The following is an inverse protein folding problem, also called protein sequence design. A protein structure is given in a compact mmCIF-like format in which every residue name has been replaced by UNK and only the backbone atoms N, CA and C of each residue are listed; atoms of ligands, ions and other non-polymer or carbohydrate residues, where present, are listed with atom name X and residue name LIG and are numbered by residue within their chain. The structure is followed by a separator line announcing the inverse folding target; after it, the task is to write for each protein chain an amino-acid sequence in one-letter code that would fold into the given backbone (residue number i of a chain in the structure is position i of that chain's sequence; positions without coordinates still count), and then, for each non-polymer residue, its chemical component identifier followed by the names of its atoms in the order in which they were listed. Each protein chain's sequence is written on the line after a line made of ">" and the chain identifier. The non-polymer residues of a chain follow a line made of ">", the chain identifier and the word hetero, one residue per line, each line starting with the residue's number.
data_IF_045267839202
#
_entry.id   IF_045267839202
#
_cell.length_a   1.000
_cell.length_b   1.000
_cell.length_c   1.000
_cell.angle_alpha   90.00
_cell.angle_beta   90.00
_cell.angle_gamma   90.00
#
_symmetry.space_group_name_H-M   'P 1'
#
loop_
_entity.id
_entity.type
_entity.pdbx_description
1 polymer ?
#
# COMPACT_ATOMS: atom_id res chain seq x y z
N UNK A 1 30.74 16.32 -34.45
CA UNK A 1 29.40 16.34 -34.92
C UNK A 1 29.07 15.07 -34.39
N UNK A 2 27.87 14.87 -33.78
CA UNK A 2 27.46 13.32 -33.93
C UNK A 2 26.50 13.40 -34.56
N UNK A 3 26.53 11.93 -35.21
CA UNK A 3 25.62 11.68 -36.26
C UNK A 3 24.50 11.72 -35.75
N UNK A 4 23.18 12.06 -36.23
CA UNK A 4 21.65 11.32 -36.12
C UNK A 4 21.28 10.34 -35.65
N UNK A 5 21.93 9.27 -36.24
CA UNK A 5 22.21 7.90 -35.33
C UNK A 5 22.18 7.98 -33.99
N UNK A 6 23.37 8.15 -33.55
CA UNK A 6 24.10 8.39 -32.41
C UNK A 6 23.32 9.08 -31.36
N UNK A 7 22.43 10.23 -31.57
CA UNK A 7 21.71 11.49 -31.20
C UNK A 7 20.48 10.56 -30.93
N UNK A 8 19.80 9.56 -31.74
CA UNK A 8 18.63 9.15 -31.68
C UNK A 8 18.99 7.66 -30.12
N UNK A 9 19.77 6.88 -30.80
CA UNK A 9 19.89 6.03 -29.92
C UNK A 9 20.31 6.74 -28.64
N UNK A 10 21.40 7.39 -28.50
CA UNK A 10 21.42 8.17 -26.85
C UNK A 10 20.07 8.68 -26.17
N UNK A 11 19.09 9.14 -27.16
CA UNK A 11 17.90 9.31 -26.48
C UNK A 11 17.21 8.25 -26.35
N UNK A 12 17.23 7.38 -26.62
CA UNK A 12 16.34 6.08 -26.44
C UNK A 12 16.64 5.28 -25.14
N UNK A 13 18.14 5.53 -25.34
CA UNK A 13 18.72 4.54 -23.95
C UNK A 13 18.48 5.56 -22.61
N UNK A 14 18.24 6.89 -22.89
CA UNK A 14 18.10 7.53 -21.72
C UNK A 14 16.47 7.79 -21.97
N UNK A 15 15.39 7.35 -22.85
CA UNK A 15 13.96 7.51 -22.11
C UNK A 15 13.66 6.33 -21.65
N UNK A 16 14.31 4.66 -22.15
CA UNK A 16 14.23 3.39 -21.20
C UNK A 16 15.24 3.82 -20.10
N UNK A 17 15.75 4.12 -19.94
CA UNK A 17 16.71 4.21 -17.99
C UNK A 17 15.58 4.50 -17.71
N UNK A 18 14.59 6.35 -18.20
CA UNK A 18 13.70 6.68 -16.80
C UNK A 18 12.40 6.08 -16.83
N UNK A 19 12.29 5.10 -17.52
CA UNK A 19 10.92 4.64 -17.63
C UNK A 19 11.13 3.18 -16.94
N UNK A 20 12.82 2.25 -16.61
CA UNK A 20 12.78 1.53 -15.52
C UNK A 20 12.91 2.42 -14.23
N UNK A 21 13.29 3.36 -14.10
CA UNK A 21 13.60 4.06 -12.61
C UNK A 21 12.47 4.09 -11.99
N UNK A 22 11.05 4.02 -12.70
CA UNK A 22 9.82 4.56 -12.92
C UNK A 22 9.29 3.85 -11.72
N UNK A 23 9.52 3.91 -10.44
CA UNK A 23 9.05 2.79 -9.16
C UNK A 23 7.54 3.05 -8.84
N UNK A 24 6.99 2.30 -9.77
CA UNK A 24 4.96 2.57 -9.18
C UNK A 24 4.89 1.95 -8.06
N UNK A 25 5.20 2.41 -6.59
CA UNK A 25 4.67 2.17 -5.31
C UNK A 25 3.01 1.79 -5.41
N UNK A 26 2.98 0.63 -5.22
CA UNK A 26 1.91 -0.03 -5.03
C UNK A 26 1.53 -0.61 -3.67
N UNK A 27 0.90 0.02 -2.79
CA UNK A 27 0.39 0.07 -1.77
C UNK A 27 -0.79 -1.57 -1.42
N UNK A 28 -0.45 -2.34 -0.60
CA UNK A 28 -1.26 -3.18 -0.28
C UNK A 28 -2.19 -2.87 0.20
N UNK A 29 -3.45 -3.78 0.61
CA UNK A 29 -4.40 -3.37 1.18
C UNK A 29 -5.39 -3.67 2.01
N UNK A 30 -5.31 -3.54 3.71
CA UNK A 30 -5.42 -4.49 4.85
C UNK A 30 -7.03 -3.94 5.24
N UNK A 31 -7.95 -5.10 5.08
CA UNK A 31 -9.33 -4.70 6.00
C UNK A 31 -9.01 -5.23 6.92
N UNK A 32 -9.24 -4.14 8.23
CA UNK A 32 -9.34 -4.30 9.83
C UNK A 32 -10.10 -5.68 9.92
N UNK A 33 -9.34 -6.54 10.67
CA UNK A 33 -10.29 -7.62 11.38
C UNK A 33 -11.42 -8.66 9.95
N UNK A 34 -10.39 -8.15 8.95
CA UNK A 34 -11.26 -9.08 7.41
C UNK A 34 -13.00 -8.73 7.32
N UNK A 35 -13.38 -9.56 7.29
CA UNK A 35 -15.19 -9.43 6.91
C UNK A 35 -15.94 -8.84 8.27
N UNK A 36 -15.46 -9.22 9.10
CA UNK A 36 -15.69 -8.71 10.55
C UNK A 36 -15.68 -6.78 10.66
N UNK A 37 -14.79 -6.46 9.82
CA UNK A 37 -14.82 -5.03 9.78
C UNK A 37 -14.50 -4.53 11.27
N UNK A 38 -14.54 -2.91 11.59
CA UNK A 38 -14.03 -2.28 12.66
C UNK A 38 -14.94 -2.24 13.61
N UNK A 39 -15.11 -3.33 14.73
CA UNK A 39 -15.88 -2.94 15.60
C UNK A 39 -15.77 -3.20 17.22
N UNK A 40 -16.29 -2.27 18.08
CA UNK A 40 -16.44 -2.90 19.32
C UNK A 40 -16.30 -3.95 19.91
N UNK A 41 -14.86 -4.66 20.50
CA UNK A 41 -14.74 -5.93 21.20
C UNK A 41 -16.41 -6.26 22.11
N UNK A 42 -16.72 -7.06 22.19
CA UNK A 42 -18.35 -7.23 22.48
C UNK A 42 -17.72 -8.30 24.22
N UNK A 43 -16.90 -9.10 24.12
CA UNK A 43 -16.47 -9.26 25.28
C UNK A 43 -14.99 -9.59 25.63
N UNK A 44 -14.57 -9.89 26.60
CA UNK A 44 -13.22 -9.38 27.47
C UNK A 44 -12.27 -10.53 27.03
N UNK A 45 -12.87 -11.04 26.64
CA UNK A 45 -11.76 -12.30 25.29
C UNK A 45 -11.19 -11.43 24.02
N UNK A 46 -12.22 -10.83 23.22
CA UNK A 46 -11.79 -9.77 22.30
C UNK A 46 -10.88 -9.01 22.34
N UNK A 47 -10.30 -8.47 23.44
CA UNK A 47 -9.53 -7.06 23.88
C UNK A 47 -8.14 -7.30 22.56
N UNK A 48 -7.65 -8.44 22.45
CA UNK A 48 -6.51 -8.82 21.88
C UNK A 48 -6.67 -8.95 20.39
N UNK A 49 -8.15 -9.03 19.41
CA UNK A 49 -8.30 -9.10 18.24
C UNK A 49 -7.40 -7.94 17.24
N UNK A 50 -7.37 -6.79 17.50
CA UNK A 50 -6.79 -5.96 16.78
C UNK A 50 -5.27 -6.18 16.95
N UNK A 51 -4.57 -6.80 18.24
CA UNK A 51 -3.15 -6.91 18.33
C UNK A 51 -2.99 -8.11 18.04
N UNK A 52 -4.20 -8.95 17.38
CA UNK A 52 -3.82 -10.08 16.60
C UNK A 52 -3.39 -10.03 15.38
N UNK A 53 -4.74 -9.24 14.62
CA UNK A 53 -4.86 -8.58 13.57
C UNK A 53 -3.23 -8.45 13.03
N UNK A 54 -2.99 -7.22 13.73
CA UNK A 54 -1.70 -6.39 13.49
C UNK A 54 -0.59 -7.25 13.30
N UNK A 55 -0.61 -8.30 14.29
CA UNK A 55 0.97 -8.80 14.13
C UNK A 55 0.92 -10.29 13.13
N UNK A 56 -0.19 -9.92 12.50
CA UNK A 56 -0.38 -10.98 11.30
C UNK A 56 0.13 -10.19 10.20
N UNK A 57 0.05 -8.72 9.90
CA UNK A 57 -0.13 -8.29 8.58
C UNK A 57 1.45 -7.37 8.87
N UNK A 58 1.83 -7.06 7.77
CA UNK A 58 3.19 -6.51 7.47
C UNK A 58 3.25 -5.72 6.79
N UNK A 59 2.81 -4.29 7.53
CA UNK A 59 2.81 -2.78 6.75
C UNK A 59 3.92 -2.59 5.98
N UNK A 60 3.77 -1.86 5.02
CA UNK A 60 4.94 -0.95 4.40
C UNK A 60 4.25 0.44 4.18
N UNK A 61 5.63 1.25 3.40
CA UNK A 61 5.09 2.63 2.89
C UNK A 61 4.26 2.46 1.92
N UNK A 62 3.25 3.15 1.98
CA UNK A 62 1.99 3.50 0.89
C UNK A 62 1.08 2.37 1.24
N UNK A 63 1.29 1.61 1.45
CA UNK A 63 0.21 0.62 2.07
C UNK A 63 -1.01 1.51 2.56
N UNK A 64 -2.55 0.76 2.20
CA UNK A 64 -3.63 1.41 3.19
C UNK A 64 -4.22 0.41 4.13
N UNK A 65 -4.49 1.14 5.27
CA UNK A 65 -5.42 0.24 6.51
C UNK A 65 -7.14 0.44 6.03
N UNK A 66 -7.91 -0.17 5.38
CA UNK A 66 -9.01 -0.07 5.41
C UNK A 66 -10.04 -0.25 6.61
N UNK A 67 -10.30 0.65 7.43
CA UNK A 67 -11.31 0.52 8.59
C UNK A 67 -12.95 0.69 8.03
N UNK A 68 -13.57 -0.47 7.68
CA UNK A 68 -14.90 -0.71 7.26
C UNK A 68 -15.63 -0.87 8.82
N UNK A 69 -16.80 0.43 8.69
CA UNK A 69 -17.73 -0.03 10.02
C UNK A 69 -18.94 0.48 9.58
N UNK A 70 -20.01 0.25 10.07
CA UNK A 70 -21.68 0.08 9.75
C UNK A 70 -21.93 1.63 10.71
N UNK A 71 -21.66 1.73 11.81
CA UNK A 71 -21.86 2.84 12.30
C UNK A 71 -21.09 3.28 14.07
N UNK A 72 -19.58 2.96 13.35
CA UNK A 72 -19.00 3.25 14.38
C UNK A 72 -18.49 4.94 13.90
N UNK A 73 -17.44 5.27 14.95
CA UNK A 73 -16.87 6.55 14.53
C UNK A 73 -15.36 6.50 14.65
N UNK A 74 -14.39 6.53 13.91
CA UNK A 74 -12.89 6.72 14.09
C UNK A 74 -12.35 7.92 14.57
N UNK A 75 -11.74 8.10 15.47
CA UNK A 75 -11.17 9.53 15.60
C UNK A 75 -9.62 9.27 15.15
N UNK A 76 -9.49 10.53 14.22
CA UNK A 76 -9.09 11.06 12.88
C UNK A 76 -7.78 12.02 14.10
#
# INVERSE_FOLDING_TARGET
>A
MASAFTKVFLVSIFLFSSIINLHIAIGAEYDVNGDDGWIVPKHNSDNQMYNKWERSNRFKVNDTIRFMYKKDSILV
#
